data_IF_879716592813
#
_entry.id   IF_879716592813
#
_cell.length_a   1.000
_cell.length_b   1.000
_cell.length_c   1.000
_cell.angle_alpha   90.00
_cell.angle_beta   90.00
_cell.angle_gamma   90.00
#
_symmetry.space_group_name_H-M   'P 1'
#
loop_
_entity.id
_entity.type
_entity.pdbx_description
1 polymer ?
#
# COMPACT_ATOMS: atom_id res chain seq x y z
N UNK A 1 -7.42 17.37 5.23
CA UNK A 1 -6.32 16.62 4.23
C UNK A 1 -5.19 16.42 4.47
N UNK A 2 -4.77 15.85 5.27
CA UNK A 2 -3.45 16.06 5.63
C UNK A 2 -2.73 14.72 5.20
N UNK A 3 -1.73 14.90 4.03
CA UNK A 3 -1.46 13.66 3.41
C UNK A 3 0.41 13.58 4.03
N UNK A 4 0.35 11.91 4.62
CA UNK A 4 2.03 11.93 4.76
C UNK A 4 3.06 11.65 3.42
N UNK A 5 3.43 12.33 3.77
CA UNK A 5 4.20 12.43 2.57
C UNK A 5 6.08 11.61 2.88
N UNK A 6 6.42 10.96 3.11
CA UNK A 6 7.95 10.13 2.81
C UNK A 6 8.26 9.88 1.69
N UNK A 7 9.89 9.87 1.54
CA UNK A 7 10.50 9.57 0.24
C UNK A 7 10.73 8.35 0.31
N UNK A 8 10.94 7.79 -0.47
CA UNK A 8 11.01 6.05 -0.27
C UNK A 8 12.15 6.14 -0.98
N UNK A 9 13.60 6.09 -1.26
CA UNK A 9 14.91 5.95 -1.83
C UNK A 9 15.06 4.42 -2.00
N UNK A 10 15.47 4.06 -3.32
CA UNK A 10 15.86 2.61 -3.81
C UNK A 10 16.29 1.70 -2.33
N UNK A 11 15.97 0.87 -1.61
CA UNK A 11 16.87 -0.30 -0.70
C UNK A 11 16.53 0.44 0.78
N UNK A 12 15.59 1.44 0.87
CA UNK A 12 14.98 2.04 2.07
C UNK A 12 13.42 1.97 2.22
N UNK A 13 13.40 1.78 3.27
CA UNK A 13 11.82 1.38 3.94
C UNK A 13 11.45 2.97 4.31
N UNK A 14 9.74 2.96 4.14
CA UNK A 14 8.68 4.10 4.83
C UNK A 14 7.88 3.79 5.53
N UNK A 15 7.56 4.41 6.33
CA UNK A 15 6.75 3.43 7.25
C UNK A 15 6.06 4.44 7.66
N UNK A 16 4.58 4.48 7.75
CA UNK A 16 3.03 5.31 7.78
C UNK A 16 2.00 4.63 8.30
N UNK A 17 1.28 5.49 8.51
CA UNK A 17 -0.15 5.04 9.22
C UNK A 17 -1.33 5.45 8.46
N UNK A 18 -2.38 4.96 7.82
CA UNK A 18 -3.47 4.84 7.65
C UNK A 18 -4.47 5.67 8.63
N UNK A 19 -4.73 6.93 9.28
CA UNK A 19 -5.48 7.25 10.11
C UNK A 19 -7.24 6.97 10.22
N UNK A 20 -7.49 7.67 8.60
CA UNK A 20 -8.91 7.19 8.82
C UNK A 20 -9.50 6.78 7.16
N UNK A 21 -10.49 6.51 7.07
CA UNK A 21 -10.87 6.26 6.21
C UNK A 21 -11.53 7.23 4.89
N UNK A 22 -10.24 7.29 3.53
CA UNK A 22 -10.14 7.83 2.88
C UNK A 22 -8.38 8.73 3.10
N UNK A 23 -8.01 8.50 4.21
CA UNK A 23 -6.80 8.74 4.29
C UNK A 23 -5.59 8.24 2.96
N UNK A 24 -4.70 8.45 2.76
CA UNK A 24 -3.81 8.32 1.74
C UNK A 24 -2.66 8.64 1.70
N UNK A 25 -1.47 7.91 2.26
CA UNK A 25 0.39 8.07 2.00
C UNK A 25 0.84 8.17 0.76
N UNK A 26 1.26 8.87 0.63
CA UNK A 26 2.34 8.81 -0.85
C UNK A 26 3.48 8.84 -0.60
N UNK A 27 4.38 8.41 -1.51
CA UNK A 27 5.93 7.83 -1.33
C UNK A 27 6.16 8.12 -2.37
N UNK A 28 7.48 9.26 -2.43
CA UNK A 28 7.98 9.49 -3.98
C UNK A 28 9.43 8.26 -4.75
N UNK A 29 9.29 7.99 -5.71
CA UNK A 29 10.71 7.06 -5.81
C UNK A 29 11.14 7.83 -7.21
N UNK A 30 12.75 8.39 -7.00
CA UNK A 30 13.70 8.31 -8.10
C UNK A 30 14.07 7.23 -8.59
N UNK A 31 13.43 7.00 -9.70
CA UNK A 31 13.85 5.33 -11.00
C UNK A 31 15.21 6.47 -11.63
N UNK A 32 16.32 5.52 -11.38
CA UNK A 32 17.06 5.58 -12.57
C UNK A 32 17.26 4.84 -13.73
N UNK A 33 16.31 4.02 -14.07
CA UNK A 33 15.92 3.62 -14.95
C UNK A 33 16.07 1.65 -14.41
N UNK A 34 15.05 1.03 -14.76
CA UNK A 34 15.28 -0.27 -14.61
C UNK A 34 14.19 -1.28 -14.05
N UNK A 35 14.07 -2.48 -13.57
CA UNK A 35 13.26 -3.34 -12.73
C UNK A 35 13.16 -2.91 -11.02
N UNK A 36 11.50 -2.09 -10.91
CA UNK A 36 11.49 -2.08 -9.62
C UNK A 36 10.76 -2.64 -8.84
N UNK A 37 10.63 -3.37 -7.95
CA UNK A 37 9.59 -3.80 -7.06
C UNK A 37 9.07 -2.85 -5.49
N UNK A 38 8.17 -2.54 -5.82
CA UNK A 38 7.76 -1.86 -4.33
C UNK A 38 6.77 -2.94 -4.10
N UNK A 39 6.82 -2.89 -2.59
CA UNK A 39 6.30 -3.98 -1.61
C UNK A 39 5.71 -3.25 -0.54
N UNK A 40 4.39 -2.69 -0.27
CA UNK A 40 3.93 -2.54 0.65
C UNK A 40 3.45 -3.46 2.15
N UNK A 41 3.32 -3.69 2.90
CA UNK A 41 2.99 -4.69 3.97
C UNK A 41 2.54 -4.02 5.25
N UNK A 42 1.22 -4.17 5.93
CA UNK A 42 0.61 -3.54 6.93
C UNK A 42 1.44 -4.17 8.24
N UNK A 43 1.24 -3.93 9.38
CA UNK A 43 2.01 -4.21 10.48
C UNK A 43 1.73 -5.29 11.00
N UNK A 44 2.07 -6.23 11.70
CA UNK A 44 2.12 -7.64 11.74
C UNK A 44 1.02 -8.38 12.96
N UNK A 45 1.06 -7.47 13.91
CA UNK A 45 0.19 -7.76 14.63
C UNK A 45 -0.97 -6.72 15.03
N UNK A 46 -2.44 -7.41 14.83
CA UNK A 46 -3.39 -6.82 14.38
C UNK A 46 -3.78 -6.01 13.17
N UNK A 47 -3.36 -6.27 11.94
CA UNK A 47 -3.70 -6.50 10.73
C UNK A 47 -4.60 -5.82 10.16
N UNK A 48 -5.16 -4.28 10.24
CA UNK A 48 -6.60 -4.09 9.59
C UNK A 48 -6.41 -3.50 8.98
N UNK A 49 -5.34 -3.26 8.30
CA UNK A 49 -5.14 -2.54 7.02
C UNK A 49 -5.27 -3.05 5.64
N UNK A 50 -6.10 -3.21 4.70
CA UNK A 50 -5.58 -3.80 3.57
C UNK A 50 -5.35 -3.11 2.85
N UNK A 51 -4.26 -3.22 2.15
CA UNK A 51 -3.14 -2.21 1.15
C UNK A 51 -3.75 -2.05 0.01
N UNK A 52 -4.12 -1.09 -0.54
CA UNK A 52 -4.54 -0.94 -2.09
C UNK A 52 -3.16 -0.22 -2.43
N UNK A 53 -2.19 -0.57 -3.52
CA UNK A 53 -1.17 0.12 -3.93
C UNK A 53 -1.42 0.31 -5.33
N UNK A 54 -1.14 2.10 -5.99
CA UNK A 54 -0.81 2.57 -6.96
C UNK A 54 0.64 3.10 -6.91
N UNK A 55 1.43 2.60 -8.36
CA UNK A 55 2.29 3.25 -9.08
C UNK A 55 2.08 3.82 -10.02
N UNK A 56 2.68 5.54 -9.91
CA UNK A 56 1.40 6.92 -11.05
C UNK A 56 3.33 7.67 -10.89
N UNK A 57 3.25 7.94 -12.24
CA UNK A 57 3.89 9.19 -13.16
C UNK A 57 3.28 10.42 -12.14
N UNK A 58 4.30 11.43 -12.46
CA UNK A 58 3.77 13.04 -12.10
C UNK A 58 2.79 13.41 -13.00
N UNK A 59 1.86 14.00 -12.57
CA UNK A 59 0.87 13.85 -13.00
C UNK A 59 -0.40 13.02 -12.84
N UNK A 60 -0.20 12.02 -11.76
CA UNK A 60 -1.42 11.27 -11.63
C UNK A 60 -1.77 9.77 -12.67
N UNK A 61 -1.38 10.05 -13.85
CA UNK A 61 -1.16 8.66 -14.92
C UNK A 61 -0.92 7.30 -14.17
N UNK A 62 -1.45 6.40 -13.94
CA UNK A 62 -1.57 5.16 -13.43
C UNK A 62 -0.31 4.47 -14.15
N UNK A 63 0.75 3.85 -13.62
CA UNK A 63 1.63 2.95 -14.21
C UNK A 63 1.37 1.34 -13.82
N UNK A 64 0.71 0.99 -12.58
CA UNK A 64 0.33 -0.39 -11.93
C UNK A 64 -0.21 -0.21 -10.72
N UNK A 65 -0.93 -1.09 -10.42
CA UNK A 65 -1.65 -0.99 -9.31
C UNK A 65 -1.33 -2.45 -8.48
N UNK A 66 -1.71 -2.66 -6.92
CA UNK A 66 -1.76 -3.99 -6.77
C UNK A 66 -2.91 -3.76 -5.90
N UNK A 67 -4.02 -4.69 -5.32
CA UNK A 67 -4.90 -4.61 -4.36
C UNK A 67 -5.49 -6.37 -4.31
N UNK A 68 -4.26 -7.35 -3.71
CA UNK A 68 -4.55 -8.36 -3.75
C UNK A 68 -6.18 -8.63 -2.95
N UNK A 69 -6.79 -9.82 -3.42
CA UNK A 69 -8.26 -10.30 -2.30
C UNK A 69 -7.67 -10.48 -1.46
N UNK A 70 -8.68 -10.14 -0.13
CA UNK A 70 -7.86 -10.41 1.34
C UNK A 70 -8.67 -11.95 1.38
N UNK A 71 -7.73 -12.97 1.60
CA UNK A 71 -8.23 -14.03 2.55
C UNK A 71 -8.92 -14.52 3.83
N UNK A 72 -9.20 -15.19 4.13
CA UNK A 72 -9.56 -15.51 5.59
C UNK A 72 -8.84 -17.03 5.60
N UNK A 73 -7.85 -16.90 6.74
CA UNK A 73 -7.00 -18.07 7.05
C UNK A 73 -8.31 -18.48 8.69
N UNK A 74 -8.23 -17.91 9.46
CA UNK A 74 -9.08 -18.25 10.47
C UNK A 74 -9.83 -17.48 11.24
N UNK A 75 -10.62 -16.73 12.34
CA UNK A 75 -11.22 -15.79 13.49
C UNK A 75 -10.20 -14.91 13.70
N UNK A 76 -9.09 -14.82 13.82
CA UNK A 76 -7.68 -13.87 14.03
C UNK A 76 -6.89 -13.78 13.01
N UNK A 77 -7.15 -14.33 11.62
CA UNK A 77 -5.65 -14.19 10.76
C UNK A 77 -6.69 -14.00 9.55
N UNK A 78 -5.84 -12.82 8.72
CA UNK A 78 -6.02 -12.66 7.31
C UNK A 78 -4.85 -12.86 6.77
N UNK A 79 -4.92 -13.21 5.27
CA UNK A 79 -3.85 -13.10 3.73
C UNK A 79 -4.22 -12.10 2.87
N UNK A 80 -3.28 -11.82 2.06
CA UNK A 80 -3.77 -10.52 1.00
C UNK A 80 -3.43 -9.33 1.19
N UNK A 81 -3.44 -9.11 2.76
CA UNK A 81 -3.09 -7.55 3.32
C UNK A 81 -2.30 -6.96 2.70
N UNK A 82 -1.60 -6.85 2.51
CA UNK A 82 0.01 -6.56 1.79
C UNK A 82 0.19 -6.53 0.44
N UNK A 83 0.49 -5.41 -0.47
CA UNK A 83 0.26 -5.47 -2.02
C UNK A 83 1.93 -5.47 -2.53
N UNK A 84 2.08 -5.59 -3.91
CA UNK A 84 3.57 -5.92 -4.22
C UNK A 84 3.52 -5.87 -5.68
N UNK A 85 3.87 -4.71 -6.44
CA UNK A 85 4.26 -4.08 -7.74
C UNK A 85 5.79 -4.46 -8.26
N UNK A 86 5.84 -4.80 -9.73
CA UNK A 86 6.81 -5.17 -10.39
C UNK A 86 6.73 -4.47 -11.30
N UNK A 87 7.95 -3.78 -12.02
CA UNK A 87 7.52 -2.85 -13.22
C UNK A 87 8.98 -1.93 -13.60
N UNK A 88 9.25 -2.27 -14.66
CA UNK A 88 10.07 -1.80 -15.46
C UNK A 88 9.90 0.38 -15.31
N UNK A 89 10.55 0.73 -14.89
CA UNK A 89 10.40 2.16 -14.71
C UNK A 89 11.68 3.26 -14.75
N UNK A 90 11.70 3.43 -16.40
CA UNK A 90 12.78 4.83 -16.83
C UNK A 90 12.94 5.61 -15.88
N UNK A 91 14.12 6.16 -16.24
CA UNK A 91 14.20 7.42 -15.00
C UNK A 91 13.78 8.19 -15.07
N UNK A 92 13.42 8.78 -13.99
CA UNK A 92 12.35 10.06 -13.17
C UNK A 92 11.85 9.42 -12.12
N UNK A 93 10.80 10.55 -11.87
CA UNK A 93 9.92 10.87 -10.42
C UNK A 93 8.92 9.97 -10.32
N UNK A 94 8.58 8.74 -9.16
CA UNK A 94 7.05 8.06 -9.71
C UNK A 94 6.80 8.48 -8.22
N UNK A 95 5.28 7.96 -7.75
CA UNK A 95 4.54 7.94 -6.72
C UNK A 95 4.23 7.04 -6.41
N UNK A 96 4.32 6.28 -4.88
CA UNK A 96 3.94 5.55 -4.95
C UNK A 96 2.92 5.73 -3.28
N UNK A 97 1.16 5.66 -3.88
CA UNK A 97 -0.09 5.84 -2.87
C UNK A 97 -0.14 4.93 -2.98
N UNK A 98 -0.54 4.80 -1.26
CA UNK A 98 -1.38 3.55 -0.22
C UNK A 98 -2.18 4.02 0.37
N UNK A 99 -2.85 3.00 -0.05
CA UNK A 99 -4.40 3.66 1.11
C UNK A 99 -5.09 2.37 1.46
N UNK A 100 -6.04 2.44 2.38
CA UNK A 100 -7.30 1.08 2.82
C UNK A 100 -8.42 1.31 0.85
N UNK A 101 -8.19 -0.19 0.88
CA UNK A 101 -8.82 -0.78 -0.06
C UNK A 101 -10.60 -0.78 0.66
N UNK A 102 -10.51 -1.28 1.58
CA UNK A 102 -11.98 -1.17 1.96
C UNK A 102 -12.70 -2.64 1.81
N UNK A 103 -13.06 -3.33 2.35
CA UNK A 103 -13.41 -4.80 2.48
C UNK A 103 -15.10 -4.95 2.95
N UNK A 104 -16.08 -4.73 2.54
CA UNK A 104 -17.39 -5.27 2.73
C UNK A 104 -18.09 -4.59 4.15
N UNK A 105 -19.30 -4.70 3.47
CA UNK A 105 -20.25 -3.92 4.74
C UNK A 105 -20.41 -5.42 5.97
N UNK A 106 -20.26 -4.49 7.02
CA UNK A 106 -20.17 -5.29 8.34
C UNK A 106 -21.31 -6.22 8.70
N UNK A 107 -22.30 -6.61 7.71
CA UNK A 107 -23.48 -7.16 8.86
C UNK A 107 -23.36 -8.72 8.37
N UNK A 108 -22.87 -9.39 7.30
CA UNK A 108 -23.38 -10.42 6.94
C UNK A 108 -23.08 -11.50 7.51
N UNK A 109 -21.25 -12.37 7.03
CA UNK A 109 -20.64 -13.56 7.07
C UNK A 109 -18.84 -13.48 7.49
N UNK A 110 -18.53 -11.98 8.19
CA UNK A 110 -16.95 -12.39 8.65
C UNK A 110 -16.44 -10.77 9.58
N UNK A 111 -16.20 -11.33 10.11
CA UNK A 111 -15.03 -9.92 11.08
C UNK A 111 -15.55 -8.67 10.82
N UNK A 112 -16.25 -8.28 12.26
CA UNK A 112 -16.84 -6.69 12.44
C UNK A 112 -15.76 -5.33 12.76
N UNK A 113 -14.45 -5.80 11.90
CA UNK A 113 -14.16 -4.69 12.32
C UNK A 113 -12.77 -4.15 11.23
N UNK A 114 -12.88 -4.57 10.26
CA UNK A 114 -12.00 -4.05 8.61
C UNK A 114 -12.41 -2.40 8.77
N UNK A 115 -12.30 -1.69 9.74
CA UNK A 115 -11.55 -0.10 9.71
C UNK A 115 -10.35 -0.51 8.60
N UNK A 116 -9.77 -0.10 7.74
CA UNK A 116 -8.41 -0.38 6.46
C UNK A 116 -7.78 0.68 6.73
N UNK A 117 -7.23 0.72 8.24
CA UNK A 117 -6.84 1.90 9.02
C UNK A 117 -5.41 0.96 9.83
N UNK A 118 -4.23 1.48 9.72
CA UNK A 118 -3.02 1.04 10.83
C UNK A 118 -1.60 1.05 9.94
N UNK A 119 -1.10 1.01 10.89
CA UNK A 119 0.62 1.17 10.32
C UNK A 119 0.77 0.58 9.29
N UNK A 120 1.93 0.58 8.25
CA UNK A 120 2.46 -0.23 6.81
C UNK A 120 3.81 0.24 7.19
N UNK A 121 4.52 -0.54 6.06
CA UNK A 121 5.73 -0.47 5.95
C UNK A 121 5.45 -0.47 4.36
N UNK A 122 6.38 0.65 3.24
CA UNK A 122 6.43 0.24 1.97
C UNK A 122 8.26 0.64 2.05
N UNK A 123 8.61 -0.27 0.64
CA UNK A 123 10.03 -0.67 0.12
C UNK A 123 9.69 -0.54 -1.31
N UNK A 124 10.69 0.12 -2.12
CA UNK A 124 11.32 -0.09 -3.19
C UNK A 124 12.64 -0.49 -3.03
N UNK A 125 12.87 -1.63 -4.50
CA UNK A 125 13.86 -2.19 -4.84
C UNK A 125 14.04 -2.59 -5.97
N UNK A 126 15.27 -1.89 -6.52
CA UNK A 126 15.80 -1.66 -7.81
C UNK A 126 16.49 -3.45 -8.28
#
# INVERSE_FOLDING_TARGET
MVFGSATVTTGNRGKAVIESTGDQDVFRIKSTGGSYTVTAKPAGLGANLDIALRLMRPGGSLVAQAAPAVGTVNAETATGLGASVTRNLPAGNYFVQIRGAGFGSPATTGYSAYGSLGAFSVRAVH
#
